data_IF_879218987266
#
_entry.id   IF_879218987266
#
_cell.length_a   1.000
_cell.length_b   1.000
_cell.length_c   1.000
_cell.angle_alpha   90.00
_cell.angle_beta   90.00
_cell.angle_gamma   90.00
#
_symmetry.space_group_name_H-M   'P 1'
#
loop_
_entity.id
_entity.type
_entity.pdbx_description
1 polymer ?
#
# COMPACT_ATOMS: atom_id res chain seq x y z
N UNK A 1 11.42 -3.06 -9.39
CA UNK A 1 11.85 -1.58 -8.64
C UNK A 1 13.66 -1.78 -7.65
N UNK A 2 14.10 -0.59 -8.37
CA UNK A 2 15.52 -0.77 -7.12
C UNK A 2 15.27 -0.17 -5.96
N UNK A 3 15.22 -1.20 -4.90
CA UNK A 3 15.54 -0.31 -3.56
C UNK A 3 16.58 0.36 -3.27
N UNK A 4 16.82 1.28 -3.17
CA UNK A 4 18.28 1.79 -3.02
C UNK A 4 17.85 2.37 -1.58
N UNK A 5 18.94 2.18 -0.44
CA UNK A 5 19.20 2.76 0.71
C UNK A 5 19.98 3.40 0.83
N UNK A 6 20.01 5.04 -0.17
CA UNK A 6 21.19 5.78 0.12
C UNK A 6 21.24 6.65 1.42
N UNK A 7 22.61 5.97 1.89
CA UNK A 7 22.81 6.81 3.21
C UNK A 7 22.87 8.07 3.76
N UNK A 8 21.64 9.11 4.73
CA UNK A 8 21.65 10.03 5.04
C UNK A 8 23.05 10.76 4.67
N UNK A 9 24.06 11.08 4.45
CA UNK A 9 25.12 12.03 4.12
C UNK A 9 25.00 13.70 4.17
N UNK A 10 24.97 14.68 5.36
CA UNK A 10 26.10 15.25 5.98
C UNK A 10 26.34 15.91 6.94
N UNK A 11 27.04 15.65 7.65
CA UNK A 11 27.18 16.25 9.46
C UNK A 11 28.66 15.89 9.97
N UNK A 12 29.65 15.70 8.89
CA UNK A 12 31.04 15.84 9.90
C UNK A 12 31.95 15.01 10.55
N UNK A 13 33.01 14.38 9.66
CA UNK A 13 34.48 14.42 10.29
C UNK A 13 35.07 13.06 10.66
N UNK A 14 35.81 12.41 9.48
CA UNK A 14 36.94 11.52 9.70
C UNK A 14 37.03 10.50 10.89
N UNK A 15 37.16 9.35 10.28
CA UNK A 15 38.08 7.98 10.55
C UNK A 15 37.59 6.96 10.63
N UNK A 16 38.80 5.63 10.21
CA UNK A 16 38.34 4.70 9.46
C UNK A 16 37.51 3.89 10.33
N UNK A 17 36.88 2.57 9.66
CA UNK A 17 36.99 1.48 10.29
C UNK A 17 34.96 1.30 9.76
N UNK A 18 34.88 0.05 9.05
CA UNK A 18 33.43 -0.52 8.89
C UNK A 18 32.37 0.36 8.81
N UNK A 19 32.36 0.91 7.98
CA UNK A 19 31.02 1.96 7.79
C UNK A 19 29.96 1.12 7.03
N UNK A 20 28.78 1.65 8.04
CA UNK A 20 26.52 1.78 7.72
C UNK A 20 26.68 0.52 6.70
N UNK A 21 26.11 -0.58 7.36
CA UNK A 21 25.09 -1.81 7.19
C UNK A 21 23.61 -0.93 7.61
N UNK A 22 23.24 -0.01 7.21
CA UNK A 22 21.92 0.91 7.80
C UNK A 22 20.81 -0.03 7.34
N UNK A 23 19.90 -0.43 8.49
CA UNK A 23 18.47 -1.67 8.79
C UNK A 23 17.28 -0.70 7.37
N UNK A 24 16.98 -1.51 7.14
CA UNK A 24 16.07 -0.91 6.55
C UNK A 24 14.77 -1.31 7.33
N UNK A 25 14.88 -1.60 8.88
CA UNK A 25 13.84 -1.89 9.67
C UNK A 25 13.91 -0.08 10.78
N UNK A 26 13.00 0.58 10.51
CA UNK A 26 12.72 1.54 11.15
C UNK A 26 11.06 1.17 12.44
N UNK A 27 10.37 0.49 12.09
CA UNK A 27 9.44 -0.10 12.31
C UNK A 27 9.14 -2.05 12.54
N UNK A 28 8.49 -1.89 13.40
CA UNK A 28 7.69 -3.10 14.53
C UNK A 28 7.02 -4.34 13.24
N UNK A 29 7.83 -4.75 12.32
CA UNK A 29 6.80 -5.57 11.78
C UNK A 29 6.98 -6.94 11.76
N UNK A 30 5.52 -7.41 12.14
CA UNK A 30 5.70 -8.77 12.92
C UNK A 30 5.34 -9.94 11.75
N UNK A 31 5.64 -11.28 11.64
CA UNK A 31 4.77 -12.23 11.11
C UNK A 31 4.07 -13.02 11.99
N UNK A 32 2.84 -12.72 11.65
CA UNK A 32 1.56 -13.50 12.48
C UNK A 32 1.46 -13.26 14.17
N UNK A 33 0.62 -14.16 14.89
CA UNK A 33 0.54 -14.53 16.18
C UNK A 33 1.95 -15.57 16.89
N UNK A 34 2.87 -15.05 16.94
CA UNK A 34 3.75 -15.94 18.08
C UNK A 34 4.92 -16.34 17.99
N UNK A 35 5.87 -15.63 17.07
CA UNK A 35 7.03 -15.43 16.52
C UNK A 35 7.70 -13.90 16.51
N UNK A 36 8.70 -13.85 17.10
CA UNK A 36 9.87 -13.02 16.90
C UNK A 36 10.48 -13.84 15.84
N UNK A 37 10.08 -14.09 14.95
CA UNK A 37 10.84 -13.66 13.77
C UNK A 37 11.56 -12.70 12.83
N UNK A 38 12.12 -12.05 13.94
CA UNK A 38 12.78 -10.72 13.90
C UNK A 38 13.34 -10.32 12.29
N UNK A 39 12.50 -10.23 11.44
CA UNK A 39 12.72 -9.89 10.39
C UNK A 39 13.84 -8.19 10.44
N UNK A 40 13.91 -7.66 11.16
CA UNK A 40 15.35 -7.02 11.77
C UNK A 40 16.55 -7.57 11.85
N UNK A 41 16.57 -8.90 11.41
CA UNK A 41 17.87 -9.27 11.63
C UNK A 41 18.11 -10.12 9.77
N UNK A 42 17.31 -9.97 9.00
CA UNK A 42 17.10 -10.81 7.91
C UNK A 42 16.47 -9.52 6.74
N UNK A 43 16.06 -8.45 7.09
CA UNK A 43 15.81 -7.41 5.93
C UNK A 43 17.04 -6.19 6.16
N UNK A 44 18.07 -6.14 5.89
CA UNK A 44 19.19 -5.39 6.87
C UNK A 44 19.57 -4.25 5.71
N UNK A 45 19.14 -4.86 3.79
CA UNK A 45 19.75 -4.04 2.84
C UNK A 45 18.85 -3.66 1.87
N UNK A 46 19.17 -2.92 1.47
CA UNK A 46 18.81 -2.72 -0.38
C UNK A 46 18.39 -3.88 -1.23
N UNK A 47 19.49 -4.71 -1.26
CA UNK A 47 19.53 -5.81 -1.88
C UNK A 47 18.67 -7.32 -1.41
N UNK A 48 18.98 -7.18 -0.21
CA UNK A 48 17.84 -7.86 0.93
C UNK A 48 16.42 -7.56 0.39
N UNK A 49 15.81 -6.22 0.14
CA UNK A 49 14.47 -5.98 -0.15
C UNK A 49 14.27 -6.10 -1.79
N UNK A 50 15.92 -6.31 -2.61
CA UNK A 50 15.57 -6.80 -4.24
C UNK A 50 14.85 -7.88 -4.45
N UNK A 51 15.36 -9.22 -3.51
CA UNK A 51 15.67 -10.12 -3.45
C UNK A 51 14.43 -11.06 -2.86
N UNK A 52 13.99 -10.37 -1.95
CA UNK A 52 13.16 -11.42 -1.06
C UNK A 52 11.68 -10.18 -0.85
N UNK A 53 10.60 -10.95 -0.97
CA UNK A 53 9.35 -9.81 -1.07
C UNK A 53 9.18 -9.67 0.20
N UNK A 54 9.36 -10.23 1.52
CA UNK A 54 9.07 -9.50 2.96
C UNK A 54 9.81 -8.41 2.75
N UNK A 55 11.25 -9.08 2.77
CA UNK A 55 11.84 -7.26 2.71
C UNK A 55 11.26 -6.18 1.72
N UNK A 56 10.96 -6.31 0.85
CA UNK A 56 10.85 -5.27 0.02
C UNK A 56 9.57 -4.65 0.33
N UNK A 57 8.51 -5.41 1.16
CA UNK A 57 7.41 -5.03 1.87
C UNK A 57 7.70 -4.24 2.72
N UNK A 58 9.02 -4.29 3.32
CA UNK A 58 9.54 -3.61 4.38
C UNK A 58 9.89 -2.54 4.10
N UNK A 59 10.65 -2.50 2.95
CA UNK A 59 11.06 -0.79 2.28
C UNK A 59 9.88 -0.14 1.77
N UNK A 60 9.45 -0.64 1.47
CA UNK A 60 7.51 0.20 1.11
C UNK A 60 7.08 1.01 2.26
N UNK A 61 6.72 -0.51 3.15
CA UNK A 61 6.31 0.15 4.61
C UNK A 61 6.76 1.81 5.06
N UNK A 62 8.38 1.69 5.12
CA UNK A 62 9.11 2.68 5.61
C UNK A 62 8.75 3.55 4.48
N UNK A 63 9.00 3.44 2.80
CA UNK A 63 8.71 4.70 2.29
C UNK A 63 7.21 5.50 2.25
N UNK A 64 6.63 4.66 2.72
CA UNK A 64 5.33 4.79 2.85
C UNK A 64 4.53 5.86 4.55
N UNK A 65 5.50 5.53 5.22
CA UNK A 65 5.59 6.10 6.62
C UNK A 65 6.22 7.72 6.56
N UNK A 66 6.96 7.41 5.62
CA UNK A 66 8.21 8.81 5.40
C UNK A 66 7.20 9.68 4.92
N UNK A 67 6.68 9.40 3.51
CA UNK A 67 6.31 10.36 3.01
C UNK A 67 4.55 11.08 3.69
N UNK A 68 3.98 9.85 4.57
CA UNK A 68 2.69 10.58 5.50
C UNK A 68 3.22 11.43 6.62
N UNK A 69 4.50 10.87 7.31
CA UNK A 69 4.97 12.06 7.99
C UNK A 69 4.92 13.01 7.68
N UNK A 70 5.62 13.17 6.66
CA UNK A 70 5.95 14.82 5.53
C UNK A 70 4.46 15.22 4.86
N UNK A 71 3.86 14.33 4.20
CA UNK A 71 2.20 14.73 4.06
C UNK A 71 1.58 15.95 5.30
N UNK A 72 1.47 14.98 6.56
CA UNK A 72 0.36 15.43 7.62
C UNK A 72 1.31 16.40 8.20
N UNK A 73 2.73 16.49 8.76
CA UNK A 73 3.52 17.56 8.83
C UNK A 73 3.35 19.01 8.44
N UNK A 74 3.21 19.07 6.52
CA UNK A 74 2.95 20.31 6.19
C UNK A 74 1.99 20.52 6.27
N UNK A 75 0.65 19.79 6.52
CA UNK A 75 -0.86 20.38 6.90
C UNK A 75 -0.55 20.94 8.76
N UNK A 76 0.12 20.81 9.06
CA UNK A 76 0.31 21.37 10.91
C UNK A 76 -0.39 19.58 11.64
N UNK A 77 -0.56 18.49 11.06
CA UNK A 77 -1.31 17.57 11.57
C UNK A 77 -0.29 16.31 12.14
N UNK A 78 -0.79 15.48 12.93
CA UNK A 78 0.45 14.59 13.42
C UNK A 78 0.56 13.19 12.59
N UNK A 79 1.00 12.76 11.91
CA UNK A 79 0.77 11.02 11.61
C UNK A 79 1.11 10.18 12.82
N UNK A 80 0.57 9.25 12.77
CA UNK A 80 0.96 7.66 13.52
C UNK A 80 0.62 6.90 12.69
N UNK A 81 1.96 6.17 12.80
CA UNK A 81 2.14 5.24 11.86
C UNK A 81 1.08 3.40 12.50
N UNK A 82 0.44 3.03 11.36
CA UNK A 82 0.22 2.04 11.53
C UNK A 82 0.94 0.67 11.52
N UNK A 83 0.48 -0.58 12.72
CA UNK A 83 1.18 -1.42 12.74
C UNK A 83 1.42 -2.29 11.18
N UNK A 84 2.13 -3.14 11.01
CA UNK A 84 2.04 -3.90 9.92
C UNK A 84 2.30 -5.33 10.08
N UNK A 85 1.46 -6.28 9.52
CA UNK A 85 2.02 -7.97 9.81
C UNK A 85 1.48 -8.50 8.42
N UNK A 86 2.69 -9.35 8.15
CA UNK A 86 2.68 -10.21 7.24
C UNK A 86 1.98 -11.40 7.58
N UNK A 87 1.28 -12.22 6.61
CA UNK A 87 0.31 -13.41 6.96
C UNK A 87 0.59 -14.36 5.55
N UNK A 88 0.56 -15.63 5.96
CA UNK A 88 0.68 -16.49 5.26
C UNK A 88 -0.60 -17.93 5.37
N UNK A 89 -1.28 -17.21 6.33
CA UNK A 89 -2.35 -18.14 7.34
C UNK A 89 -3.27 -17.40 8.09
N UNK A 90 -4.55 -18.00 8.49
CA UNK A 90 -5.75 -17.81 9.29
C UNK A 90 -5.07 -16.77 10.41
N UNK A 91 -5.23 -15.72 10.97
CA UNK A 91 -4.82 -15.26 12.34
C UNK A 91 -6.06 -14.20 12.52
N UNK A 92 -5.98 -13.90 13.85
CA UNK A 92 -7.29 -12.69 14.58
C UNK A 92 -6.47 -11.49 14.58
N UNK A 93 -7.77 -10.87 14.44
CA UNK A 93 -7.47 -9.21 14.45
C UNK A 93 -8.32 -8.55 15.12
N UNK A 94 -8.63 -7.20 15.35
CA UNK A 94 -9.13 -6.36 16.17
C UNK A 94 -10.76 -6.21 15.15
N UNK A 95 -10.70 -6.98 14.09
CA UNK A 95 -11.71 -6.59 13.03
C UNK A 95 -12.57 -8.25 12.91
N UNK A 96 -12.15 -8.59 13.19
CA UNK A 96 -12.31 -10.29 13.24
C UNK A 96 -11.32 -11.36 12.54
N UNK A 97 -12.08 -12.18 12.43
CA UNK A 97 -11.00 -13.26 11.54
C UNK A 97 -10.51 -13.11 9.87
N UNK A 98 -8.73 -12.57 10.17
CA UNK A 98 -8.23 -12.69 9.04
C UNK A 98 -8.30 -14.28 8.29
N UNK A 99 -8.54 -14.01 6.89
CA UNK A 99 -8.12 -15.07 6.16
C UNK A 99 -7.29 -14.71 4.71
N UNK A 100 -6.37 -16.01 4.30
CA UNK A 100 -5.78 -15.42 2.66
C UNK A 100 -6.68 -14.97 1.82
N UNK A 101 -8.06 -15.81 1.55
CA UNK A 101 -9.04 -15.57 1.07
C UNK A 101 -9.87 -14.00 1.33
N UNK A 102 -8.95 -13.27 1.97
CA UNK A 102 -9.87 -12.10 2.19
C UNK A 102 -8.49 -10.75 1.07
N UNK A 103 -7.49 -11.05 1.09
CA UNK A 103 -6.47 -10.26 0.52
C UNK A 103 -5.83 -9.56 1.68
N UNK A 104 -5.22 -8.41 1.58
CA UNK A 104 -4.61 -7.40 2.49
C UNK A 104 -5.61 -6.50 2.80
N UNK A 105 -5.50 -6.09 3.90
CA UNK A 105 -6.82 -4.91 4.34
C UNK A 105 -5.90 -4.15 5.64
N UNK A 106 -6.75 -2.91 5.65
CA UNK A 106 -6.70 -2.27 7.33
C UNK A 106 -7.43 -2.35 8.15
N UNK A 107 -7.28 -2.54 9.40
CA UNK A 107 -8.35 -2.72 10.09
C UNK A 107 -8.29 -1.34 10.85
N UNK A 108 -9.22 -0.93 11.38
CA UNK A 108 -9.38 0.68 11.75
C UNK A 108 -9.74 0.01 13.16
N UNK A 109 -9.87 -0.84 13.38
CA UNK A 109 -10.36 -1.29 14.96
C UNK A 109 -9.00 -1.60 16.00
N UNK A 110 -7.72 -1.89 15.49
CA UNK A 110 -6.60 -1.76 15.86
C UNK A 110 -5.52 -1.12 15.30
N UNK A 111 -6.18 -0.33 14.31
CA UNK A 111 -4.93 -0.04 13.26
C UNK A 111 -3.76 -0.55 12.73
N UNK A 112 -4.07 -2.20 12.52
CA UNK A 112 -3.00 -2.71 11.66
C UNK A 112 -3.52 -3.31 10.08
N UNK A 113 -2.43 -2.79 9.43
CA UNK A 113 -2.37 -3.34 7.87
C UNK A 113 -1.95 -4.75 8.49
N UNK A 114 -2.41 -5.58 7.86
CA UNK A 114 -2.77 -6.71 7.12
C UNK A 114 -2.24 -7.64 5.96
N UNK A 115 -1.10 -7.94 5.90
CA UNK A 115 -0.24 -7.91 3.94
C UNK A 115 -0.55 -9.51 4.44
N UNK A 116 -1.22 -9.87 3.11
CA UNK A 116 -1.12 -11.60 2.74
C UNK A 116 0.05 -11.97 1.41
N UNK A 117 0.94 -12.37 1.94
CA UNK A 117 1.96 -12.81 1.06
C UNK A 117 1.46 -13.73 0.01
N UNK A 118 0.37 -14.07 0.00
CA UNK A 118 -0.41 -15.30 -0.68
C UNK A 118 -1.00 -14.53 -1.84
N UNK A 119 -1.64 -13.40 -1.51
CA UNK A 119 -2.28 -12.80 -2.03
C UNK A 119 -1.89 -11.98 -3.81
N UNK A 120 -0.53 -11.83 -4.06
CA UNK A 120 0.41 -11.24 -5.03
C UNK A 120 0.23 -12.27 -6.11
N UNK A 121 0.45 -13.54 -5.73
CA UNK A 121 0.14 -14.87 -6.33
C UNK A 121 -1.33 -14.89 -6.80
N UNK A 122 -2.39 -14.83 -5.82
CA UNK A 122 -3.76 -14.54 -6.38
C UNK A 122 -3.78 -13.42 -7.47
N UNK A 123 -3.71 -12.17 -7.62
CA UNK A 123 -3.87 -11.67 -8.40
C UNK A 123 -3.28 -11.80 -9.48
N UNK A 124 -2.19 -12.27 -9.74
CA UNK A 124 -1.79 -12.94 -11.26
C UNK A 124 -2.57 -13.85 -11.85
N UNK A 125 -2.23 -15.24 -11.38
CA UNK A 125 -2.93 -16.17 -11.34
C UNK A 125 -4.58 -16.12 -11.80
N UNK A 126 -5.56 -15.21 -10.91
CA UNK A 126 -6.61 -15.31 -11.33
C UNK A 126 -7.45 -14.26 -11.52
N UNK A 127 -6.79 -12.98 -10.98
CA UNK A 127 -7.98 -11.60 -11.59
C UNK A 127 -6.97 -10.85 -12.32
N UNK A 128 -5.81 -11.63 -13.13
CA UNK A 128 -4.98 -10.86 -14.35
C UNK A 128 -4.47 -9.43 -13.58
N UNK A 129 -3.82 -9.60 -12.75
CA UNK A 129 -3.19 -8.30 -12.30
C UNK A 129 -1.44 -8.54 -12.45
N UNK A 130 -0.47 -7.86 -12.20
CA UNK A 130 0.64 -8.02 -12.02
C UNK A 130 1.22 -8.53 -10.14
N UNK A 131 2.06 -9.52 -10.13
CA UNK A 131 2.83 -9.96 -8.92
C UNK A 131 3.85 -9.04 -8.70
N UNK A 132 4.10 -8.29 -9.66
CA UNK A 132 5.52 -7.48 -10.15
C UNK A 132 5.79 -6.58 -8.83
N UNK A 133 6.91 -6.45 -8.52
CA UNK A 133 7.69 -5.57 -7.64
C UNK A 133 6.34 -4.09 -6.91
N UNK A 134 6.56 -3.35 -8.04
CA UNK A 134 5.73 -1.88 -8.07
C UNK A 134 3.50 -2.39 -8.07
N UNK A 135 3.38 -3.43 -8.22
CA UNK A 135 1.82 -3.47 -7.99
C UNK A 135 1.91 -4.28 -6.60
N UNK A 136 2.89 -4.76 -6.07
CA UNK A 136 3.04 -5.00 -4.92
C UNK A 136 2.86 -4.25 -3.50
N UNK A 137 3.83 -3.03 -3.76
CA UNK A 137 3.97 -1.51 -3.77
C UNK A 137 2.13 -0.30 -3.62
N UNK A 138 1.97 -0.86 -4.76
CA UNK A 138 0.34 -0.17 -4.74
C UNK A 138 -0.20 -0.79 -3.90
N UNK A 139 -0.17 -1.78 -3.72
CA UNK A 139 -1.48 -2.76 -2.44
C UNK A 139 -0.68 -2.59 -1.63
N UNK A 140 0.24 -2.55 -0.76
CA UNK A 140 0.58 -1.67 0.43
C UNK A 140 0.39 -0.28 0.53
N UNK A 141 0.32 0.66 -0.22
CA UNK A 141 0.42 1.88 -0.46
C UNK A 141 -0.94 2.33 0.13
N UNK A 142 -2.03 1.36 -0.71
CA UNK A 142 -3.49 1.50 -0.91
C UNK A 142 -4.06 1.15 0.91
N UNK A 143 -3.75 -0.33 1.36
CA UNK A 143 -4.01 -0.19 2.60
C UNK A 143 -4.10 1.19 3.47
N UNK A 144 -2.34 1.87 3.45
CA UNK A 144 -2.36 2.75 4.49
C UNK A 144 -2.64 3.79 3.96
N UNK A 145 -3.63 3.84 2.73
CA UNK A 145 -4.74 5.03 2.15
C UNK A 145 -5.65 4.91 3.14
N UNK A 146 -6.19 3.70 3.71
CA UNK A 146 -7.73 3.55 4.79
C UNK A 146 -6.67 3.58 6.16
N UNK A 147 -5.65 3.45 6.55
CA UNK A 147 -5.10 4.02 7.18
C UNK A 147 -4.97 6.05 7.61
N UNK A 148 -4.55 6.05 6.61
CA UNK A 148 -4.82 7.79 6.44
C UNK A 148 -6.88 8.51 6.60
N UNK A 149 -7.34 7.47 6.11
CA UNK A 149 -8.48 8.14 5.93
C UNK A 149 -9.09 7.85 7.32
N UNK A 150 -8.72 6.85 8.09
CA UNK A 150 -9.18 6.80 9.67
C UNK A 150 -8.66 7.89 10.61
N UNK A 151 -7.42 7.92 9.72
CA UNK A 151 -6.35 9.43 10.99
C UNK A 151 -7.32 10.81 10.68
N UNK A 152 -8.04 11.03 9.58
CA UNK A 152 -8.60 12.20 8.74
C UNK A 152 -9.91 11.78 9.41
N UNK A 153 -11.05 11.05 9.60
CA UNK A 153 -12.00 10.47 9.94
C UNK A 153 -12.65 10.55 8.60
N UNK A 154 -12.38 9.99 7.34
CA UNK A 154 -12.78 10.22 6.53
C UNK A 154 -13.49 8.62 5.72
N UNK A 155 -13.31 7.68 6.69
CA UNK A 155 -14.34 6.80 6.56
C UNK A 155 -15.17 6.43 6.54
N UNK A 156 -16.27 6.68 4.77
CA UNK A 156 -17.13 7.00 4.71
C UNK A 156 -18.16 5.44 5.10
N UNK A 157 -19.65 6.10 4.82
CA UNK A 157 -20.13 5.05 4.93
C UNK A 157 -20.04 3.70 4.20
N UNK A 158 -20.65 2.66 4.79
CA UNK A 158 -20.62 1.41 3.83
C UNK A 158 -21.50 0.97 3.25
N UNK A 159 -21.85 1.48 2.28
CA UNK A 159 -23.17 1.63 1.00
C UNK A 159 -22.67 0.98 -0.26
N UNK A 160 -22.85 0.08 -1.01
CA UNK A 160 -23.00 -0.37 -1.96
C UNK A 160 -23.66 -0.06 -3.32
N UNK A 161 -23.07 0.19 -4.02
CA UNK A 161 -23.61 0.56 -5.34
C UNK A 161 -22.03 1.47 -5.57
N UNK A 162 -22.17 1.43 -7.38
CA UNK A 162 -21.01 1.53 -8.34
C UNK A 162 -20.91 3.19 -8.03
N UNK A 163 -21.24 4.56 -7.28
CA UNK A 163 -21.49 5.43 -6.17
C UNK A 163 -21.73 5.76 -4.92
N UNK A 164 -21.44 4.38 -4.36
CA UNK A 164 -21.82 4.56 -2.88
C UNK A 164 -20.42 4.51 -2.25
N UNK A 165 -20.37 5.12 -0.88
CA UNK A 165 -19.67 5.63 0.25
C UNK A 165 -18.62 4.59 0.18
N UNK A 166 -18.50 3.23 0.09
CA UNK A 166 -17.45 1.95 -0.13
C UNK A 166 -16.77 2.37 -1.67
N UNK A 167 -17.20 2.53 -2.62
CA UNK A 167 -16.82 2.98 -4.02
C UNK A 167 -16.23 4.20 -3.60
N UNK A 168 -16.32 5.04 -3.12
CA UNK A 168 -15.72 6.72 -2.76
C UNK A 168 -13.99 6.19 -2.04
N UNK A 169 -14.67 5.32 -0.73
CA UNK A 169 -13.36 4.84 -0.19
C UNK A 169 -12.23 4.41 -0.49
N UNK A 170 -12.53 3.44 -1.27
CA UNK A 170 -11.26 2.46 -2.23
C UNK A 170 -11.22 3.56 -3.33
N UNK A 171 -11.73 4.15 -3.85
CA UNK A 171 -11.08 5.36 -5.03
C UNK A 171 -10.53 6.46 -4.52
N UNK A 172 -10.59 6.58 -2.92
CA UNK A 172 -9.67 7.61 -2.18
C UNK A 172 -8.55 6.56 -2.12
N UNK A 173 -8.43 5.87 -1.74
CA UNK A 173 -6.78 4.66 -1.32
C UNK A 173 -5.94 4.80 -2.09
N UNK A 174 -7.11 4.27 -3.66
CA UNK A 174 -6.02 4.34 -4.70
C UNK A 174 -4.74 5.84 -4.58
N UNK A 175 -6.14 6.91 -4.94
CA UNK A 175 -5.53 8.19 -5.16
C UNK A 175 -4.34 8.36 -4.40
N UNK A 176 -4.58 8.55 -2.96
CA UNK A 176 -3.45 8.25 -2.09
C UNK A 176 -2.27 7.34 -2.72
N UNK A 177 -2.74 6.02 -2.99
CA UNK A 177 -1.54 5.50 -3.12
C UNK A 177 -0.70 6.03 -4.82
N UNK A 178 -1.50 6.86 -5.73
CA UNK A 178 -0.71 7.58 -6.35
C UNK A 178 -0.16 8.09 -5.97
N UNK A 179 -0.52 9.57 -5.07
CA UNK A 179 -0.05 10.39 -4.40
C UNK A 179 1.25 10.19 -3.93
N UNK A 180 1.29 8.85 -3.03
CA UNK A 180 2.46 8.53 -2.38
C UNK A 180 3.76 7.84 -3.56
N UNK A 181 3.14 7.42 -4.97
CA UNK A 181 3.90 6.98 -5.77
C UNK A 181 4.85 7.97 -6.71
N UNK A 182 3.82 9.14 -6.90
CA UNK A 182 4.32 10.13 -7.13
C UNK A 182 5.54 10.93 -6.78
N UNK A 183 5.55 10.68 -5.34
CA UNK A 183 7.01 11.10 -4.62
C UNK A 183 7.49 10.33 -3.89
N UNK A 184 7.58 8.92 -4.69
CA UNK A 184 8.32 7.57 -3.48
C UNK A 184 9.72 7.17 -3.41
N UNK A 185 9.72 8.39 -4.70
CA UNK A 185 11.49 8.77 -5.26
C UNK A 185 12.58 9.81 -4.29
N UNK A 186 11.64 10.85 -3.57
CA UNK A 186 12.03 11.85 -3.06
C UNK A 186 12.75 11.56 -1.94
N UNK A 187 11.88 9.75 -1.17
CA UNK A 187 13.43 9.68 0.10
C UNK A 187 14.01 8.49 -0.22
N UNK A 188 15.04 7.88 1.08
CA UNK A 188 15.93 7.26 0.91
C UNK A 188 15.27 5.89 0.69
N UNK A 189 14.56 5.30 0.25
CA UNK A 189 14.35 4.06 0.05
C UNK A 189 14.35 3.57 -1.14
N UNK A 190 13.61 4.19 -2.47
CA UNK A 190 12.75 4.13 -3.36
C UNK A 190 13.42 4.63 -4.72
N UNK A 191 13.51 3.95 -5.73
CA UNK A 191 14.44 4.49 -7.12
C UNK A 191 12.87 5.09 -7.58
N UNK A 192 12.68 6.11 -8.32
CA UNK A 192 11.35 6.60 -8.80
C UNK A 192 11.22 5.54 -9.88
N UNK A 193 9.90 4.77 -9.87
CA UNK A 193 9.16 3.54 -10.84
C UNK A 193 9.09 3.99 -12.13
N UNK A 194 9.36 3.33 -13.27
CA UNK A 194 9.71 3.39 -14.37
C UNK A 194 8.26 3.45 -15.13
N UNK A 195 7.69 3.89 -16.07
CA UNK A 195 6.44 3.72 -16.84
C UNK A 195 5.64 2.42 -17.10
N UNK A 196 6.61 1.52 -17.15
CA UNK A 196 6.03 -0.22 -16.85
C UNK A 196 5.49 -0.74 -15.71
N UNK A 197 6.71 0.09 -14.45
CA UNK A 197 6.20 -0.25 -12.90
C UNK A 197 4.82 0.29 -12.78
N UNK A 198 4.75 1.75 -13.39
CA UNK A 198 3.12 2.50 -13.42
C UNK A 198 2.12 1.69 -13.71
N UNK A 199 2.63 0.67 -15.18
CA UNK A 199 1.50 -0.09 -15.70
C UNK A 199 1.06 -1.27 -14.81
N UNK A 200 2.21 -1.22 -14.05
CA UNK A 200 2.13 -2.75 -13.01
C UNK A 200 0.67 -2.36 -12.74
N UNK A 201 1.39 -1.34 -11.81
CA UNK A 201 -0.04 -0.83 -10.63
C UNK A 201 -1.20 -0.42 -11.38
N UNK A 202 -1.41 0.20 -12.30
CA UNK A 202 -2.54 0.41 -13.05
C UNK A 202 -3.60 -1.00 -13.48
N UNK A 203 -2.58 -1.61 -13.67
CA UNK A 203 -3.30 -3.32 -14.39
C UNK A 203 -3.41 -3.94 -12.57
N UNK A 204 -3.14 -4.03 -11.75
CA UNK A 204 -3.44 -4.03 -10.28
C UNK A 204 -4.54 -3.88 -9.97
N UNK A 205 -4.74 -2.16 -9.83
CA UNK A 205 -6.05 -1.36 -9.68
C UNK A 205 -6.84 -1.53 -10.57
N UNK A 206 -7.09 -2.13 -11.34
CA UNK A 206 -7.84 -2.34 -12.83
C UNK A 206 -8.40 -4.08 -12.15
N UNK A 207 -7.56 -4.83 -11.56
CA UNK A 207 -7.77 -6.39 -11.67
C UNK A 207 -8.81 -6.16 -10.00
N UNK A 208 -8.52 -5.52 -9.83
CA UNK A 208 -9.39 -5.77 -8.13
C UNK A 208 -10.87 -4.84 -8.10
N UNK A 209 -11.41 -4.53 -9.43
CA UNK A 209 -12.50 -3.66 -9.64
C UNK A 209 -13.53 -4.43 -9.72
N UNK A 210 -14.65 -4.89 -9.16
CA UNK A 210 -16.04 -5.22 -8.71
C UNK A 210 -16.34 -5.86 -10.41
N UNK A 211 -16.42 -4.93 -11.44
CA UNK A 211 -16.76 -5.40 -12.91
C UNK A 211 -15.54 -6.67 -13.19
N UNK A 212 -14.72 -6.45 -13.40
CA UNK A 212 -13.49 -7.75 -13.35
C UNK A 212 -13.68 -8.71 -12.33
N UNK A 213 -14.04 -9.03 -11.44
CA UNK A 213 -13.85 -9.71 -10.27
C UNK A 213 -15.15 -10.62 -10.48
N UNK A 214 -16.60 -9.56 -10.89
CA UNK A 214 -17.81 -10.36 -11.17
C UNK A 214 -17.28 -10.93 -12.93
N UNK A 215 -17.07 -10.72 -13.44
CA UNK A 215 -16.55 -11.50 -14.73
C UNK A 215 -15.99 -12.66 -14.69
N UNK A 216 -14.68 -12.10 -13.39
CA UNK A 216 -14.13 -13.48 -13.64
C UNK A 216 -14.52 -14.63 -13.16
N UNK A 217 -15.49 -14.48 -11.95
CA UNK A 217 -15.89 -15.37 -11.31
C UNK A 217 -17.07 -15.77 -11.97
N UNK A 218 -17.42 -15.65 -13.65
CA UNK A 218 -18.28 -16.46 -14.50
C UNK A 218 -19.58 -15.66 -14.01
N UNK A 219 -20.00 -14.47 -13.78
CA UNK A 219 -20.98 -13.98 -13.38
C UNK A 219 -21.48 -12.78 -14.03
N UNK A 220 -23.02 -12.10 -13.95
CA UNK A 220 -22.92 -10.92 -14.65
C UNK A 220 -22.46 -9.69 -13.90
N UNK A 221 -22.16 -8.21 -14.30
CA UNK A 221 -21.73 -7.46 -13.96
C UNK A 221 -22.84 -6.73 -12.94
N UNK A 222 -22.91 -6.42 -11.67
CA UNK A 222 -24.05 -5.86 -11.44
C UNK A 222 -23.62 -4.46 -10.29
N UNK A 223 -23.48 -3.59 -11.22
CA UNK A 223 -23.00 -2.24 -10.36
C UNK A 223 -23.76 -1.82 -9.19
N UNK A 224 -25.09 -2.40 -8.87
CA UNK A 224 -25.08 -2.34 -7.29
C UNK A 224 -24.79 -2.89 -6.26
N UNK A 225 -24.06 -3.67 -6.66
CA UNK A 225 -23.50 -4.45 -5.67
C UNK A 225 -21.74 -3.98 -5.18
N UNK A 226 -21.40 -2.84 -5.87
CA UNK A 226 -20.01 -2.73 -6.23
C UNK A 226 -19.86 -2.19 -4.40
N UNK A 227 -18.29 -2.35 -4.01
CA UNK A 227 -17.90 -2.00 -2.84
C UNK A 227 -16.41 -1.46 -3.07
N UNK A 228 -15.75 -2.11 -4.19
CA UNK A 228 -14.36 -1.90 -4.75
C UNK A 228 -14.55 -0.83 -6.15
N UNK A 229 -15.44 -0.34 -6.70
CA UNK A 229 -15.75 0.41 -7.71
C UNK A 229 -15.63 -0.41 -9.32
N UNK A 230 -15.60 0.19 -10.10
CA UNK A 230 -14.65 -0.57 -11.69
C UNK A 230 -13.47 -0.27 -12.14
N UNK A 231 -12.97 -1.32 -12.92
CA UNK A 231 -11.27 -1.37 -12.86
C UNK A 231 -11.35 0.27 -13.43
N UNK A 232 -11.98 0.68 -14.34
CA UNK A 232 -12.04 2.03 -14.93
C UNK A 232 -11.59 3.08 -13.69
N UNK A 233 -12.53 3.02 -12.60
CA UNK A 233 -12.61 4.40 -12.01
C UNK A 233 -11.47 3.79 -10.83
N UNK A 234 -10.69 2.90 -10.64
CA UNK A 234 -9.44 2.67 -9.93
C UNK A 234 -8.36 3.27 -10.31
N UNK A 235 -8.15 2.80 -11.50
CA UNK A 235 -7.26 2.97 -12.96
C UNK A 235 -7.04 4.85 -12.66
N UNK A 236 -8.16 5.81 -13.08
CA UNK A 236 -8.28 6.68 -12.91
C UNK A 236 -8.14 7.78 -11.79
N UNK A 237 -8.79 7.38 -10.59
CA UNK A 237 -8.23 8.09 -9.26
C UNK A 237 -6.71 7.78 -8.69
N UNK A 238 -6.44 6.14 -8.92
CA UNK A 238 -4.57 6.21 -9.03
C UNK A 238 -3.79 7.21 -9.45
N UNK A 239 -4.13 7.25 -11.19
CA UNK A 239 -3.40 8.11 -12.39
C UNK A 239 -3.42 9.65 -11.52
N UNK A 240 -4.93 9.78 -11.08
CA UNK A 240 -4.93 11.23 -10.54
C UNK A 240 -4.10 11.69 -9.39
N UNK A 241 -4.17 10.50 -8.52
CA UNK A 241 -3.34 10.58 -7.26
C UNK A 241 -1.80 10.65 -8.28
N UNK A 242 -1.15 10.13 -8.95
CA UNK A 242 0.38 9.74 -9.19
C UNK A 242 0.61 11.14 -9.91
N UNK A 243 -0.48 11.64 -10.65
CA UNK A 243 -0.35 12.96 -11.70
C UNK A 243 -0.32 14.25 -11.12
N UNK A 244 -0.46 14.42 -9.98
CA UNK A 244 -0.97 15.91 -8.82
C UNK A 244 0.28 15.70 -8.25
N UNK A 245 0.69 14.19 -7.50
CA UNK A 245 1.34 14.21 -6.28
C UNK A 245 0.89 14.60 -4.81
N UNK A 246 -0.54 15.06 -4.85
CA UNK A 246 -0.66 15.67 -3.38
C UNK A 246 -2.32 14.82 -3.40
N UNK A 247 -2.36 14.75 -2.11
CA UNK A 247 -3.61 13.96 -1.33
C UNK A 247 -4.85 15.10 -1.37
N UNK A 248 -4.56 16.30 -1.47
CA UNK A 248 -5.88 17.26 -1.27
C UNK A 248 -6.55 17.24 -2.53
N UNK A 249 -5.94 16.55 -3.77
CA UNK A 249 -6.52 16.20 -5.13
C UNK A 249 -7.24 15.24 -5.37
N UNK A 250 -7.47 14.17 -4.02
CA UNK A 250 -7.60 12.68 -3.49
C UNK A 250 -9.42 12.68 -3.19
N UNK A 251 -10.43 13.89 -2.83
CA UNK A 251 -11.41 13.72 -2.53
C UNK A 251 -12.56 13.27 -3.28
N UNK A 252 -12.94 12.12 -3.31
CA UNK A 252 -13.68 11.26 -3.89
C UNK A 252 -15.10 11.78 -3.63
N UNK A 253 -15.53 12.28 -2.45
CA UNK A 253 -16.81 12.50 -1.67
C UNK A 253 -17.31 13.83 -2.24
N UNK A 254 -16.82 14.88 -2.82
CA UNK A 254 -17.05 16.25 -3.76
C UNK A 254 -16.66 15.95 -5.37
N UNK A 255 -17.11 14.95 -5.80
CA UNK A 255 -17.16 14.62 -7.16
C UNK A 255 -17.62 13.92 -7.43
N UNK A 256 -18.26 13.59 -9.00
CA UNK A 256 -18.82 12.95 -9.43
C UNK A 256 -17.68 11.86 -9.99
N UNK A 257 -18.08 10.60 -9.54
CA UNK A 257 -17.05 9.68 -10.22
C UNK A 257 -17.55 8.23 -11.32
#
# INVERSE_FOLDING_TARGET
MLITVLGGGNGGGGGGGAGALDSILNQPIGRGEGGENDLSQECRTGADANEREDCRIIGYVNSINDYWNDAFGQEGLRYREATTVLFDGPLQTGCGQGSPATGPFYCPADETIYIDLGFFQTLEERLGGSDGPFAQAYVVSHEYGHHVQNLLGDLGARDPGAEGGSVRTELQADCYAGAWAANAAEGDYLVAPTRAQITDALETAAAVGDDRIQEASGGGVDPHTFSHGTSAQRQEWFTRGYESGRQSDCDTFRVDI
#
